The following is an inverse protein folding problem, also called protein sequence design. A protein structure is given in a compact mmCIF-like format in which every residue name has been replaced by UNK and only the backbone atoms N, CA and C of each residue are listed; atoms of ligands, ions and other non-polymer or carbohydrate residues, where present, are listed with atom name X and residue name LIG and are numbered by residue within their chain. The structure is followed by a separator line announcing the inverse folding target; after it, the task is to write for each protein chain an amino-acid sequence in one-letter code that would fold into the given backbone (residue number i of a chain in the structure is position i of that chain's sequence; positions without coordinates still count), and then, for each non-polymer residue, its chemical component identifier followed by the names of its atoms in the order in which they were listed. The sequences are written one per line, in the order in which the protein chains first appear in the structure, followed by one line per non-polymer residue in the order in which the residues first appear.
data_IF_156262803546
#
_entry.id   IF_156262803546
#
_cell.length_a   1.000
_cell.length_b   1.000
_cell.length_c   1.000
_cell.angle_alpha   90.00
_cell.angle_beta   90.00
_cell.angle_gamma   90.00
#
_symmetry.space_group_name_H-M   'P 1'
#
loop_
_entity.id
_entity.type
_entity.pdbx_description
1 polymer ?
#
# COMPACT_ATOMS: atom_id res chain seq x y z
N UNK A 1 1.42 -13.82 -48.32
CA UNK A 1 1.41 -12.79 -47.39
C UNK A 1 1.30 -12.87 -46.41
N UNK A 2 2.48 -13.27 -45.23
CA UNK A 2 1.74 -13.36 -44.15
C UNK A 2 2.99 -11.94 -43.24
N UNK A 3 3.85 -11.38 -43.87
CA UNK A 3 4.59 -10.17 -43.38
C UNK A 3 3.72 -8.81 -42.70
N UNK A 4 2.74 -8.92 -43.00
CA UNK A 4 1.47 -7.68 -42.76
C UNK A 4 0.87 -7.95 -41.07
N UNK A 5 0.70 -9.65 -40.81
CA UNK A 5 -0.20 -9.49 -39.80
C UNK A 5 1.24 -9.73 -38.80
N UNK A 6 2.82 -10.25 -38.91
CA UNK A 6 3.44 -9.77 -37.74
C UNK A 6 3.54 -8.38 -37.01
N UNK A 7 3.48 -7.04 -38.05
CA UNK A 7 3.74 -5.73 -37.64
C UNK A 7 2.45 -5.78 -37.26
N UNK A 8 1.36 -5.88 -37.31
CA UNK A 8 -0.19 -5.55 -36.92
C UNK A 8 -0.43 -6.30 -35.33
N UNK A 9 0.63 -7.47 -34.88
CA UNK A 9 0.49 -8.46 -33.59
C UNK A 9 1.66 -7.16 -32.74
N UNK A 10 2.77 -7.13 -33.26
CA UNK A 10 3.58 -6.57 -32.33
C UNK A 10 3.16 -5.22 -32.02
N UNK A 11 2.52 -4.56 -33.01
CA UNK A 11 2.03 -2.69 -32.98
C UNK A 11 0.77 -2.99 -31.93
N UNK A 12 -0.33 -4.07 -31.69
CA UNK A 12 -1.07 -4.39 -30.84
C UNK A 12 -0.79 -4.69 -29.37
N UNK A 13 0.48 -5.42 -29.43
CA UNK A 13 1.54 -5.54 -28.60
C UNK A 13 2.11 -4.68 -27.70
N UNK A 14 2.40 -3.48 -28.04
CA UNK A 14 3.27 -2.51 -27.84
C UNK A 14 1.95 -1.25 -27.90
N UNK A 15 0.45 -1.61 -28.48
CA UNK A 15 -0.04 -0.58 -27.76
C UNK A 15 -0.65 -1.27 -26.59
N UNK A 16 -0.96 -2.22 -26.65
CA UNK A 16 -1.42 -3.22 -25.23
C UNK A 16 -0.63 -2.62 -23.83
N UNK A 17 0.97 -2.64 -24.33
CA UNK A 17 2.27 -2.36 -23.14
C UNK A 17 2.04 -1.21 -22.88
N UNK A 18 2.01 -0.10 -23.75
CA UNK A 18 1.51 1.42 -23.63
C UNK A 18 -0.09 1.65 -22.42
N UNK A 19 -0.50 1.11 -23.07
CA UNK A 19 -2.29 1.42 -22.13
C UNK A 19 -2.16 0.37 -20.70
N UNK A 20 -1.38 -0.48 -20.72
CA UNK A 20 -0.86 -0.88 -19.10
C UNK A 20 -0.53 0.18 -18.22
N UNK A 21 0.37 0.95 -18.92
CA UNK A 21 1.27 1.56 -18.12
C UNK A 21 0.31 3.04 -17.67
N UNK A 22 -0.96 3.04 -18.31
CA UNK A 22 -1.83 4.31 -18.29
C UNK A 22 -3.30 4.23 -17.54
N UNK A 23 -3.10 3.12 -16.93
CA UNK A 23 -4.55 2.37 -16.26
C UNK A 23 -4.24 2.29 -15.16
N UNK A 24 -3.01 1.67 -13.99
CA UNK A 24 -2.46 2.05 -12.89
C UNK A 24 -2.78 3.14 -11.93
N UNK A 25 -3.81 3.24 -11.52
CA UNK A 25 -4.42 4.83 -11.18
C UNK A 25 -3.28 4.67 -9.71
N UNK A 26 -2.54 5.79 -9.67
CA UNK A 26 -1.23 5.55 -9.11
C UNK A 26 -1.54 4.99 -7.57
N UNK A 27 -0.57 4.35 -7.16
CA UNK A 27 -1.13 3.67 -5.58
C UNK A 27 -0.64 4.62 -4.77
N UNK A 28 -0.73 4.78 -3.21
CA UNK A 28 -0.40 5.24 -2.48
C UNK A 28 1.25 4.66 -2.55
N UNK A 29 1.93 5.64 -1.88
CA UNK A 29 3.40 5.42 -1.59
C UNK A 29 3.43 5.27 0.22
N UNK A 30 3.99 4.21 0.45
CA UNK A 30 3.98 3.42 1.78
C UNK A 30 5.98 3.70 2.20
N UNK A 31 6.20 4.09 3.11
CA UNK A 31 5.88 4.99 4.16
C UNK A 31 6.03 6.35 3.21
N UNK A 32 5.05 7.85 3.38
CA UNK A 32 5.18 8.88 3.48
C UNK A 32 5.23 9.63 4.20
N UNK A 33 6.43 10.66 3.62
CA UNK A 33 6.46 12.26 4.60
C UNK A 33 5.68 12.89 4.62
N UNK A 34 5.07 13.18 5.48
CA UNK A 34 3.87 14.67 5.44
C UNK A 34 4.12 15.54 6.97
N UNK A 35 3.87 16.50 7.03
CA UNK A 35 4.01 17.86 8.63
C UNK A 35 4.61 16.86 9.30
N UNK A 36 6.35 16.72 8.94
CA UNK A 36 7.50 15.76 10.42
C UNK A 36 6.98 15.04 10.53
N UNK A 37 5.95 13.77 9.93
CA UNK A 37 5.82 12.70 10.61
C UNK A 37 5.41 11.76 9.12
N UNK A 38 6.24 10.15 9.57
CA UNK A 38 6.14 9.48 8.48
C UNK A 38 4.96 8.38 8.91
N UNK A 39 4.24 8.26 7.58
CA UNK A 39 2.76 7.58 7.64
C UNK A 39 3.23 6.28 6.72
N UNK A 40 2.87 5.57 7.57
CA UNK A 40 2.72 3.91 6.68
C UNK A 40 1.13 3.32 6.28
N UNK A 41 0.26 4.43 6.36
CA UNK A 41 -1.25 3.65 6.33
C UNK A 41 -1.90 5.64 5.77
N UNK A 42 -3.03 5.13 5.44
CA UNK A 42 -3.74 6.37 4.81
C UNK A 42 -4.11 7.37 6.36
N UNK A 43 -3.98 8.83 5.83
CA UNK A 43 -4.35 9.54 6.78
C UNK A 43 -5.66 10.34 7.18
N UNK A 44 -6.01 10.70 8.29
CA UNK A 44 -6.91 12.17 8.00
C UNK A 44 -6.78 12.90 8.52
N UNK A 45 -6.02 13.80 7.84
CA UNK A 45 -5.67 15.21 8.21
C UNK A 45 -6.72 16.96 8.06
N UNK A 46 -7.54 16.54 8.89
CA UNK A 46 -8.84 17.52 8.61
C UNK A 46 -9.65 17.51 7.55
N UNK A 47 -9.05 16.74 6.48
CA UNK A 47 -9.89 16.11 5.48
C UNK A 47 -11.15 14.83 5.71
N UNK A 48 -12.26 15.46 5.20
CA UNK A 48 -13.43 14.89 5.36
C UNK A 48 -13.00 13.02 4.90
N UNK A 49 -12.50 12.98 4.14
CA UNK A 49 -11.93 11.59 3.55
C UNK A 49 -10.69 11.36 4.26
N UNK A 50 -10.11 9.94 4.02
CA UNK A 50 -8.55 9.64 4.11
C UNK A 50 -8.08 9.86 2.89
N UNK A 51 -6.78 10.13 2.86
CA UNK A 51 -6.02 9.94 2.01
C UNK A 51 -4.06 9.99 1.97
N UNK A 52 -3.62 9.58 0.79
CA UNK A 52 -2.54 8.73 0.99
C UNK A 52 -1.25 10.25 -0.43
N UNK A 53 -0.31 9.74 0.15
CA UNK A 53 0.74 10.59 -0.76
C UNK A 53 1.44 9.48 -2.07
N UNK A 54 1.40 10.28 -3.16
CA UNK A 54 1.70 9.06 -4.16
C UNK A 54 4.24 8.78 -4.27
N UNK A 55 4.04 9.29 -3.46
CA UNK A 55 5.86 9.96 -3.48
C UNK A 55 5.87 9.79 -2.25
N UNK A 56 7.20 9.54 -1.89
CA UNK A 56 7.91 9.97 -0.31
C UNK A 56 7.50 10.95 0.05
N UNK A 57 8.02 11.70 -0.57
CA UNK A 57 7.27 13.36 0.14
C UNK A 57 6.36 13.78 -0.68
N UNK A 58 5.61 14.17 0.78
CA UNK A 58 4.35 15.20 0.19
C UNK A 58 4.73 16.44 -0.72
N UNK A 59 4.66 16.16 -2.27
CA UNK A 59 5.37 17.14 -2.68
C UNK A 59 4.04 17.77 -4.16
N UNK A 60 2.59 17.42 -3.48
CA UNK A 60 1.53 17.95 -4.07
C UNK A 60 1.14 16.82 -4.81
N UNK A 61 1.00 15.73 -4.84
CA UNK A 61 0.71 14.25 -5.33
C UNK A 61 0.32 13.31 -4.29
N UNK A 62 -0.97 13.54 -4.47
CA UNK A 62 -1.95 12.84 -3.46
C UNK A 62 -3.27 12.24 -3.97
N UNK A 63 -3.86 10.69 -3.01
CA UNK A 63 -5.14 10.93 -3.70
C UNK A 63 -6.15 10.63 -2.58
N UNK A 64 -7.55 10.61 -2.47
CA UNK A 64 -7.99 9.97 -1.84
C UNK A 64 -8.19 7.99 -1.39
N UNK A 65 -7.97 7.62 -0.41
CA UNK A 65 -7.81 6.45 -0.01
C UNK A 65 -9.37 4.96 -0.71
N UNK A 66 -9.43 4.99 -1.19
CA UNK A 66 -9.81 3.26 -1.55
C UNK A 66 -10.02 2.04 -0.98
N UNK A 67 -10.76 1.15 -0.97
CA UNK A 67 -10.53 -0.02 -0.05
C UNK A 67 -9.45 -0.41 -0.18
N UNK A 68 -9.10 -0.94 -1.46
CA UNK A 68 -7.46 -1.42 -2.24
C UNK A 68 -6.20 -0.29 -1.71
N UNK A 69 -6.42 1.03 -1.08
CA UNK A 69 -5.03 1.81 -1.06
C UNK A 69 -4.44 2.00 0.45
N UNK A 70 -5.45 1.15 1.69
CA UNK A 70 -5.06 1.00 3.01
C UNK A 70 -3.79 0.23 2.76
N UNK A 71 -2.83 0.74 3.92
CA UNK A 71 -1.74 -0.46 4.11
C UNK A 71 -2.11 -1.47 4.81
N UNK A 72 -1.43 -2.64 3.81
CA UNK A 72 -1.92 -4.45 4.23
C UNK A 72 -0.72 -4.79 5.18
N UNK A 73 -0.90 -5.80 6.28
CA UNK A 73 -0.52 -6.17 6.85
C UNK A 73 0.89 -7.05 6.31
N UNK A 74 2.10 -7.07 7.20
CA UNK A 74 3.18 -7.67 6.22
C UNK A 74 2.93 -9.19 7.36
N UNK A 75 2.76 -9.97 6.23
CA UNK A 75 2.98 -11.09 6.90
C UNK A 75 4.67 -12.36 6.43
N UNK A 76 4.72 -13.05 7.54
CA UNK A 76 4.81 -13.13 8.45
C UNK A 76 5.60 -11.74 9.46
N UNK A 77 5.24 -11.49 10.60
CA UNK A 77 5.77 -10.40 11.26
C UNK A 77 5.86 -11.34 12.75
N UNK A 78 7.02 -10.62 12.98
CA UNK A 78 7.68 -10.63 14.60
C UNK A 78 7.60 -9.89 15.73
N UNK A 79 6.68 -10.79 16.52
CA UNK A 79 6.15 -9.29 17.92
C UNK A 79 6.95 -10.84 18.92
N UNK A 80 7.53 -9.38 19.84
CA UNK A 80 8.17 -10.41 21.13
C UNK A 80 9.32 -11.56 20.39
N UNK A 81 8.70 -12.71 21.12
CA UNK A 81 9.20 -14.70 20.50
C UNK A 81 8.64 -15.09 19.69
N UNK A 82 7.18 -14.51 19.07
CA UNK A 82 6.76 -15.12 18.32
C UNK A 82 6.80 -14.62 16.80
N UNK A 83 6.61 -15.53 16.18
CA UNK A 83 5.80 -15.20 14.59
C UNK A 83 4.83 -15.11 14.01
N UNK A 84 3.83 -14.47 13.81
CA UNK A 84 2.69 -14.08 13.16
C UNK A 84 2.32 -14.36 11.67
N UNK A 85 1.84 -15.50 11.51
CA UNK A 85 1.05 -15.23 9.84
C UNK A 85 -0.16 -14.50 9.68
N UNK A 86 -0.71 -14.21 10.73
CA UNK A 86 -2.43 -13.51 10.77
C UNK A 86 -2.42 -12.66 11.45
N UNK A 87 -3.21 -11.71 11.51
CA UNK A 87 -4.14 -11.48 12.66
C UNK A 87 -4.23 -11.61 14.18
N UNK A 88 -3.27 -11.03 14.94
CA UNK A 88 -3.35 -11.53 16.52
C UNK A 88 -3.96 -10.27 17.36
N UNK A 89 -4.40 -10.71 18.67
CA UNK A 89 -5.00 -10.15 19.66
C UNK A 89 -4.26 -9.69 20.71
N UNK A 90 -2.82 -10.84 20.50
CA UNK A 90 -1.70 -10.45 21.82
C UNK A 90 -1.72 -9.01 21.83
N UNK A 91 -1.77 -9.07 23.31
CA UNK A 91 -0.97 -7.89 24.43
C UNK A 91 -2.55 -6.65 24.28
N UNK A 92 -3.77 -7.08 23.26
CA UNK A 92 -4.80 -5.84 23.13
C UNK A 92 -5.79 -6.77 24.01
N UNK A 93 -6.35 -5.46 25.06
CA UNK A 93 -6.94 -5.41 26.42
C UNK A 93 -8.86 -5.65 25.88
N UNK A 94 -9.17 -5.41 24.53
CA UNK A 94 -10.27 -5.62 23.91
C UNK A 94 -10.45 -6.81 23.17
N UNK A 95 -9.46 -7.29 23.12
CA UNK A 95 -9.94 -8.35 22.47
C UNK A 95 -9.63 -8.60 20.63
N UNK A 96 -9.31 -7.04 19.86
CA UNK A 96 -9.07 -6.49 18.83
C UNK A 96 -7.71 -6.95 18.69
N UNK A 97 -8.72 -7.81 17.13
CA UNK A 97 -7.30 -8.33 16.39
C UNK A 97 -6.26 -7.10 15.41
N UNK A 98 -4.92 -7.22 15.80
CA UNK A 98 -4.48 -6.14 14.99
C UNK A 98 -2.73 -7.04 14.36
N UNK A 99 -2.37 -6.37 13.32
CA UNK A 99 -1.53 -6.45 12.95
C UNK A 99 -0.27 -5.98 12.41
N UNK A 100 0.72 -6.12 12.19
CA UNK A 100 2.17 -5.49 11.83
C UNK A 100 1.79 -5.04 10.45
N UNK A 101 2.23 -3.79 10.21
CA UNK A 101 2.70 -2.84 9.00
C UNK A 101 4.09 -3.31 8.43
N UNK A 102 4.81 -4.14 9.27
CA UNK A 102 6.38 -3.90 9.05
C UNK A 102 6.96 -5.64 9.62
N UNK A 103 8.20 -6.04 8.89
CA UNK A 103 8.76 -8.01 9.68
C UNK A 103 8.82 -7.67 10.61
N UNK A 104 9.06 -6.51 11.48
CA UNK A 104 9.81 -6.70 12.93
C UNK A 104 9.04 -5.66 13.33
N UNK A 105 7.81 -6.03 14.36
CA UNK A 105 6.90 -4.89 14.89
C UNK A 105 7.94 -4.63 15.96
N UNK A 106 9.00 -5.60 16.58
CA UNK A 106 9.65 -5.55 17.66
C UNK A 106 10.54 -3.98 17.78
N UNK A 107 11.25 -3.79 16.00
CA UNK A 107 12.15 -2.56 15.85
C UNK A 107 11.25 -1.13 15.76
N UNK A 108 10.45 -1.45 14.87
CA UNK A 108 9.39 -0.72 14.02
C UNK A 108 7.95 0.06 14.98
N UNK A 109 7.61 -0.75 15.41
CA UNK A 109 6.26 -0.73 16.30
C UNK A 109 4.95 0.09 15.44
N UNK A 110 4.56 -0.44 14.24
CA UNK A 110 4.19 -0.07 13.33
C UNK A 110 3.24 -1.08 12.86
N UNK A 111 1.88 -0.80 13.22
CA UNK A 111 1.01 -1.97 13.12
C UNK A 111 -0.57 -1.22 12.69
N UNK A 112 -1.77 -1.75 12.56
CA UNK A 112 -2.98 -1.39 12.49
C UNK A 112 -4.00 -2.46 12.90
N UNK A 113 -5.17 -2.53 13.48
CA UNK A 113 -6.22 -3.09 13.88
C UNK A 113 -7.15 -3.60 12.29
N UNK A 114 -7.03 -4.97 12.56
CA UNK A 114 -7.41 -5.60 11.05
C UNK A 114 -9.11 -5.63 11.36
N UNK A 115 -9.59 -5.62 10.09
CA UNK A 115 -10.88 -4.65 9.77
C UNK A 115 -11.29 -6.41 9.60
#
# INVERSE_FOLDING_TARGET
MPLHVGLLLVWVCWCLSVVGQLLEGDKCFFPFYYKNAIHHDCIKFKAKQKWCSLNETYNGYWKYCSEGDFAKCVFPFWYRRMIYWECTNDAETFGKNWCSLTQNYNKEKIWKYCD
#
